data_IF_949776323935
#
_entry.id   IF_949776323935
#
_cell.length_a   1.000
_cell.length_b   1.000
_cell.length_c   1.000
_cell.angle_alpha   90.00
_cell.angle_beta   90.00
_cell.angle_gamma   90.00
#
_symmetry.space_group_name_H-M   'P 1'
#
loop_
_entity.id
_entity.type
_entity.pdbx_description
1 polymer ?
#
# COMPACT_ATOMS: atom_id res chain seq x y z
N UNK A 1 0.89 11.39 -1.88
CA UNK A 1 1.55 12.89 -1.50
C UNK A 1 1.00 12.98 0.26
N UNK A 2 1.59 13.93 1.51
CA UNK A 2 0.89 14.01 2.28
C UNK A 2 -0.83 14.72 2.62
N UNK A 3 -1.42 14.91 1.26
CA UNK A 3 -2.93 15.95 1.09
C UNK A 3 -3.94 14.38 1.69
N UNK A 4 -3.54 13.43 1.16
CA UNK A 4 -4.35 12.12 1.42
C UNK A 4 -4.60 12.24 3.48
N UNK A 5 -3.90 12.59 3.68
CA UNK A 5 -3.88 12.79 5.30
C UNK A 5 -3.71 13.99 5.81
N UNK A 6 -4.16 14.37 5.33
CA UNK A 6 -4.20 16.01 5.83
C UNK A 6 -3.39 16.94 5.25
N UNK A 7 -2.67 16.57 4.73
CA UNK A 7 -1.45 17.66 4.20
C UNK A 7 -0.29 18.41 4.72
N UNK A 8 0.86 18.44 4.54
CA UNK A 8 2.20 19.40 4.58
C UNK A 8 1.71 21.06 5.13
N UNK A 9 1.03 21.39 4.35
CA UNK A 9 0.89 23.26 4.78
C UNK A 9 -0.52 22.99 4.63
N UNK A 10 -0.53 24.32 5.61
CA UNK A 10 -2.30 24.57 5.49
C UNK A 10 -2.66 25.19 4.42
N UNK A 11 -4.06 24.80 4.55
CA UNK A 11 -4.71 25.62 3.16
C UNK A 11 -4.57 24.44 2.00
N UNK A 12 -3.88 23.89 2.10
CA UNK A 12 -4.25 22.50 1.23
C UNK A 12 -5.36 21.39 1.28
N UNK A 13 -6.15 21.75 -0.04
CA UNK A 13 -7.10 20.97 -0.51
C UNK A 13 -7.71 19.81 -0.77
N UNK A 14 -7.61 18.33 -0.24
CA UNK A 14 -7.55 17.17 -0.93
C UNK A 14 -8.36 17.20 -2.63
N UNK A 15 -7.45 16.93 -3.44
CA UNK A 15 -8.20 16.70 -4.69
C UNK A 15 -7.74 17.96 -5.62
N UNK A 16 -7.43 19.20 -5.21
CA UNK A 16 -7.59 20.79 -5.40
C UNK A 16 -6.09 21.51 -5.96
N UNK A 17 -6.37 22.35 -6.42
CA UNK A 17 -5.04 23.49 -6.69
C UNK A 17 -5.86 24.65 -6.23
N UNK A 18 -5.41 25.09 -4.98
CA UNK A 18 -5.85 26.69 -4.19
C UNK A 18 -5.07 27.35 -4.82
N UNK A 19 -5.57 28.65 -5.07
CA UNK A 19 -4.45 29.92 -4.92
C UNK A 19 -4.75 30.72 -4.29
N UNK A 20 -3.36 31.59 -3.06
CA UNK A 20 -3.51 32.35 -2.29
C UNK A 20 -3.87 33.53 -2.12
N UNK A 21 -3.89 34.29 -1.37
CA UNK A 21 -4.33 36.00 -1.79
C UNK A 21 -3.11 36.54 -2.60
N UNK A 22 -2.04 35.92 -1.97
CA UNK A 22 -0.46 36.42 -2.47
C UNK A 22 -0.06 35.82 -3.79
N UNK A 23 -1.11 34.42 -4.68
CA UNK A 23 -0.78 34.09 -6.09
C UNK A 23 0.01 32.87 -6.02
N UNK A 24 0.37 32.50 -4.64
CA UNK A 24 0.75 31.16 -4.49
C UNK A 24 -0.33 29.53 -4.88
N UNK A 25 0.49 28.66 -5.78
CA UNK A 25 -0.78 27.88 -6.00
C UNK A 25 -0.11 26.48 -5.19
N UNK A 26 -1.48 26.13 -4.33
CA UNK A 26 -1.11 25.26 -3.28
C UNK A 26 -1.67 23.46 -3.88
N UNK A 27 -0.96 22.77 -4.61
CA UNK A 27 -1.07 21.71 -5.19
C UNK A 27 -1.73 20.26 -4.66
N UNK A 28 -2.95 20.15 -4.41
CA UNK A 28 -3.25 19.12 -3.00
C UNK A 28 -4.20 17.63 -4.21
N UNK A 29 -3.63 17.28 -5.55
CA UNK A 29 -3.79 16.16 -5.96
C UNK A 29 -3.91 15.14 -5.54
N UNK A 30 -4.86 14.00 -5.71
CA UNK A 30 -5.09 12.68 -4.86
C UNK A 30 -4.13 11.91 -5.89
N UNK A 31 -4.22 10.71 -5.50
CA UNK A 31 -3.64 9.44 -6.85
C UNK A 31 -2.58 10.13 -7.55
N UNK A 32 -1.58 11.21 -7.12
CA UNK A 32 -0.47 10.96 -8.27
C UNK A 32 -0.10 10.26 -8.82
N UNK A 33 0.33 8.79 -8.48
CA UNK A 33 0.65 7.77 -9.46
C UNK A 33 -0.13 7.61 -10.38
N UNK A 34 -1.71 7.41 -10.51
CA UNK A 34 -2.59 7.63 -11.67
C UNK A 34 -2.29 8.35 -12.25
N UNK A 35 -2.02 9.47 -11.96
CA UNK A 35 -1.63 10.78 -12.96
C UNK A 35 -0.57 10.48 -14.28
N UNK A 36 0.26 9.22 -13.78
CA UNK A 36 1.18 8.98 -14.52
C UNK A 36 1.13 7.26 -14.77
N UNK A 37 -0.09 7.11 -14.96
CA UNK A 37 -0.63 5.55 -14.72
C UNK A 37 0.17 4.40 -15.75
N UNK A 38 0.98 4.85 -16.81
CA UNK A 38 1.85 3.92 -17.20
C UNK A 38 3.08 3.26 -16.76
N UNK A 39 3.61 4.47 -16.23
CA UNK A 39 4.84 4.02 -15.51
C UNK A 39 5.12 3.61 -14.03
N UNK A 40 3.56 4.09 -13.25
CA UNK A 40 3.11 3.56 -11.95
C UNK A 40 3.23 1.93 -12.48
N UNK A 41 2.65 2.00 -13.58
CA UNK A 41 1.45 0.75 -13.74
C UNK A 41 3.01 -0.53 -13.58
N UNK A 42 3.53 -0.19 -14.45
CA UNK A 42 4.90 -0.92 -15.10
C UNK A 42 6.07 -1.15 -13.64
N UNK A 43 5.96 -0.03 -12.74
CA UNK A 43 7.03 -0.22 -11.34
C UNK A 43 6.39 -1.28 -10.43
N UNK A 44 4.98 -0.91 -10.37
CA UNK A 44 4.28 -1.66 -9.76
C UNK A 44 3.81 -3.11 -10.12
N UNK A 45 4.35 -3.33 -11.26
CA UNK A 45 4.25 -4.96 -12.19
C UNK A 45 5.73 -5.48 -11.48
N UNK A 46 6.39 -5.01 -11.83
CA UNK A 46 8.11 -4.95 -11.63
C UNK A 46 8.04 -5.53 -10.07
N UNK A 47 7.52 -4.77 -9.22
CA UNK A 47 6.88 -5.02 -7.69
C UNK A 47 6.62 -5.90 -7.21
N UNK A 48 5.49 -6.33 -7.87
CA UNK A 48 5.01 -7.60 -8.12
C UNK A 48 5.55 -8.95 -8.33
N UNK A 49 5.88 -8.89 -9.74
CA UNK A 49 6.55 -9.73 -9.80
C UNK A 49 7.90 -10.11 -8.87
N UNK A 50 8.68 -9.70 -8.69
CA UNK A 50 10.04 -9.51 -7.85
C UNK A 50 9.50 -10.44 -6.59
N UNK A 51 8.19 -9.81 -5.92
CA UNK A 51 7.91 -10.47 -5.00
C UNK A 51 7.18 -11.98 -4.98
N UNK A 52 6.35 -12.01 -6.23
CA UNK A 52 5.73 -13.12 -6.27
C UNK A 52 6.59 -14.46 -6.52
N UNK A 53 7.72 -14.04 -7.73
CA UNK A 53 9.20 -15.13 -7.88
C UNK A 53 9.32 -15.64 -6.71
N UNK A 54 9.36 -14.82 -5.71
CA UNK A 54 10.12 -15.55 -4.35
C UNK A 54 9.28 -16.33 -3.86
N UNK A 55 7.69 -16.55 -4.15
CA UNK A 55 6.47 -17.70 -3.44
C UNK A 55 6.56 -18.99 -4.72
N UNK A 56 7.10 -18.91 -5.38
CA UNK A 56 7.15 -19.66 -6.39
C UNK A 56 8.47 -21.20 -6.51
N UNK A 57 7.86 -22.37 -6.15
CA UNK A 57 9.04 -23.06 -6.27
C UNK A 57 9.35 -23.22 -7.65
N UNK A 58 10.80 -22.99 -7.98
CA UNK A 58 11.19 -23.26 -9.63
C UNK A 58 11.47 -24.72 -10.24
N UNK A 59 11.19 -25.82 -9.06
CA UNK A 59 11.11 -26.84 -9.44
C UNK A 59 9.78 -27.26 -10.14
N UNK A 60 8.85 -27.88 -9.50
CA UNK A 60 7.74 -27.65 -9.54
C UNK A 60 6.32 -27.07 -10.48
N UNK A 61 6.84 -25.49 -10.04
CA UNK A 61 6.05 -24.48 -11.25
C UNK A 61 5.36 -24.28 -10.24
N UNK A 62 4.69 -24.36 -9.14
CA UNK A 62 3.81 -24.16 -8.31
C UNK A 62 4.16 -23.13 -7.17
N UNK A 63 2.70 -22.70 -7.03
CA UNK A 63 2.84 -21.91 -5.83
C UNK A 63 3.97 -22.21 -4.35
N UNK A 64 4.43 -21.99 -4.02
CA UNK A 64 5.62 -22.75 -2.95
C UNK A 64 5.45 -21.73 -1.94
N UNK A 65 4.99 -21.29 -0.65
CA UNK A 65 4.90 -19.77 0.15
C UNK A 65 5.81 -20.55 1.17
N UNK A 66 6.75 -20.14 1.81
CA UNK A 66 7.24 -20.30 3.35
C UNK A 66 6.72 -19.58 4.62
N UNK A 67 5.93 -19.84 4.84
CA UNK A 67 5.43 -19.39 5.53
C UNK A 67 6.25 -19.15 7.29
N UNK A 68 6.91 -19.40 7.22
CA UNK A 68 8.20 -19.20 8.03
C UNK A 68 8.97 -18.47 7.42
N UNK A 69 8.90 -17.59 6.58
CA UNK A 69 9.70 -16.89 5.78
C UNK A 69 9.80 -15.01 6.55
N UNK A 70 10.03 -14.41 6.77
CA UNK A 70 10.10 -13.40 7.38
C UNK A 70 9.17 -12.38 6.37
N UNK A 71 9.76 -11.87 5.56
CA UNK A 71 9.35 -11.64 4.22
C UNK A 71 7.68 -11.67 4.20
N UNK A 72 7.18 -13.35 4.14
CA UNK A 72 5.83 -13.80 4.30
C UNK A 72 5.28 -13.28 5.10
N UNK A 73 5.82 -13.59 6.56
CA UNK A 73 5.07 -13.11 8.05
C UNK A 73 5.04 -11.62 7.94
N UNK A 74 5.60 -10.37 7.77
CA UNK A 74 5.73 -9.43 7.15
C UNK A 74 4.11 -8.94 6.43
N UNK A 75 4.00 -9.68 5.33
CA UNK A 75 3.02 -9.37 4.28
C UNK A 75 1.90 -10.15 4.15
N UNK A 76 1.44 -10.85 5.06
CA UNK A 76 0.22 -11.38 5.10
C UNK A 76 -0.59 -11.68 6.35
N UNK A 77 -1.39 -10.79 5.65
CA UNK A 77 -2.41 -10.65 6.62
C UNK A 77 -3.66 -11.70 6.95
N UNK A 78 -4.08 -12.42 6.29
CA UNK A 78 -5.15 -13.18 6.11
C UNK A 78 -4.66 -14.79 5.56
N UNK A 79 -4.81 -16.03 6.09
CA UNK A 79 -4.72 -17.34 5.41
C UNK A 79 -6.33 -18.32 6.13
N UNK A 80 -6.47 -19.12 5.26
CA UNK A 80 -7.74 -19.86 5.38
C UNK A 80 -8.69 -19.54 6.59
N UNK A 81 -9.16 -18.20 5.94
CA UNK A 81 -10.42 -17.64 6.28
C UNK A 81 -10.18 -17.03 7.91
N UNK A 82 -8.79 -16.93 8.33
CA UNK A 82 -8.46 -15.71 9.92
C UNK A 82 -7.44 -14.94 9.65
N UNK A 83 -7.27 -14.39 10.44
CA UNK A 83 -6.89 -13.01 10.43
C UNK A 83 -5.16 -13.51 11.36
N UNK A 84 -4.15 -13.40 10.48
CA UNK A 84 -2.64 -14.55 11.01
C UNK A 84 -1.91 -13.57 11.11
N UNK A 85 -2.10 -12.21 10.61
CA UNK A 85 -0.60 -10.73 10.80
C UNK A 85 -1.20 -10.39 12.71
N UNK A 86 0.03 -10.30 13.48
CA UNK A 86 -0.23 -9.98 14.57
C UNK A 86 -0.82 -8.64 15.15
N UNK A 87 -0.58 -7.49 13.94
CA UNK A 87 -0.48 -6.09 14.01
C UNK A 87 -2.33 -6.29 13.65
N UNK A 88 -2.97 -7.34 13.18
CA UNK A 88 -4.26 -6.87 12.68
C UNK A 88 -5.45 -8.28 13.24
N UNK A 89 -4.98 -8.80 14.52
CA UNK A 89 -5.30 -9.33 15.24
C UNK A 89 -6.68 -8.68 15.60
N UNK A 90 -8.05 -9.52 16.02
CA UNK A 90 -9.08 -8.76 16.24
C UNK A 90 -8.29 -8.80 17.76
N UNK A 91 -8.95 -7.56 18.28
CA UNK A 91 -8.63 -7.34 19.86
C UNK A 91 -9.48 -8.27 20.45
N UNK A 92 -8.73 -8.74 21.50
CA UNK A 92 -10.02 -9.48 22.25
C UNK A 92 -10.43 -9.04 23.00
N UNK A 93 -11.65 -9.54 22.46
CA UNK A 93 -12.86 -8.99 23.13
C UNK A 93 -12.76 -9.14 24.58
N UNK A 94 -12.68 -7.84 25.20
CA UNK A 94 -12.85 -7.91 26.78
C UNK A 94 -14.65 -8.49 27.20
N UNK A 95 -14.03 -10.24 27.78
CA UNK A 95 -14.93 -10.87 28.02
C UNK A 95 -16.01 -10.07 29.09
N UNK A 96 -16.72 -9.61 29.36
CA UNK A 96 -17.94 -8.79 30.12
C UNK A 96 -18.69 -10.01 31.14
#
# INVERSE_FOLDING_TARGET
>A
LAVERGGNVEGSVPGEVVTTANGVKIVGHLNVPGRLAATASQLYAKNLYAFVETLVDKATKSLGVKWDDELVKATLLTRDGAVVHPGFAPAQASAA
#
